data_IF_104371794392
#
_entry.id   IF_104371794392
#
_cell.length_a   1.000
_cell.length_b   1.000
_cell.length_c   1.000
_cell.angle_alpha   90.00
_cell.angle_beta   90.00
_cell.angle_gamma   90.00
#
_symmetry.space_group_name_H-M   'P 1'
#
loop_
_entity.id
_entity.type
_entity.pdbx_description
1 polymer ?
#
# COMPACT_ATOMS: atom_id res chain seq x y z
N UNK A 1 -10.60 -12.12 -1.48
CA UNK A 1 -9.85 -12.10 -2.94
C UNK A 1 -9.76 -10.58 -3.29
N UNK A 2 -8.86 -9.70 -3.32
CA UNK A 2 -9.13 -8.08 -3.60
C UNK A 2 -7.77 -7.83 -4.28
N UNK A 3 -8.48 -6.44 -4.87
CA UNK A 3 -7.22 -5.69 -5.87
C UNK A 3 -6.23 -4.81 -5.44
N UNK A 4 -4.91 -5.06 -5.13
CA UNK A 4 -4.35 -4.69 -4.33
C UNK A 4 -3.38 -3.74 -5.40
N UNK A 5 -3.36 -2.32 -4.77
CA UNK A 5 -2.20 -1.67 -5.56
C UNK A 5 -1.36 -1.22 -4.41
N UNK A 6 0.37 -1.90 -4.35
CA UNK A 6 1.52 -1.26 -3.76
C UNK A 6 1.88 -0.76 -4.53
N UNK A 7 2.64 0.49 -3.65
CA UNK A 7 3.49 1.38 -3.96
C UNK A 7 4.63 1.80 -3.10
N UNK A 8 6.27 2.15 -4.00
CA UNK A 8 6.72 2.47 -2.82
C UNK A 8 8.24 2.42 -3.78
N UNK A 9 9.85 2.34 -3.61
CA UNK A 9 10.88 3.11 -4.47
C UNK A 9 11.58 2.05 -4.04
N UNK A 10 11.71 0.92 -3.58
CA UNK A 10 12.70 -0.31 -3.96
C UNK A 10 11.74 -1.32 -4.68
N UNK A 11 12.28 -2.11 -5.47
CA UNK A 11 11.97 -3.08 -6.40
C UNK A 11 11.54 -4.37 -6.29
N UNK A 12 12.45 -4.72 -5.37
CA UNK A 12 12.88 -6.02 -4.92
C UNK A 12 11.81 -6.21 -3.62
N UNK A 13 11.92 -5.03 -2.89
CA UNK A 13 11.19 -5.39 -1.35
C UNK A 13 9.41 -5.32 -2.11
N UNK A 14 8.92 -4.42 -3.40
CA UNK A 14 7.75 -4.56 -3.68
C UNK A 14 7.35 -6.15 -4.29
N UNK A 15 8.14 -6.71 -4.98
CA UNK A 15 8.08 -7.92 -5.49
C UNK A 15 8.18 -8.45 -4.41
N UNK A 16 8.76 -8.89 -3.65
CA UNK A 16 8.41 -9.76 -2.13
C UNK A 16 7.00 -9.12 -1.96
N UNK A 17 6.67 -8.16 -1.84
CA UNK A 17 4.92 -8.17 -1.12
C UNK A 17 4.23 -9.03 -2.36
N UNK A 18 4.79 -8.08 -3.24
CA UNK A 18 3.66 -8.74 -4.65
C UNK A 18 3.02 -10.67 -4.34
N UNK A 19 4.49 -11.43 -4.00
CA UNK A 19 4.20 -12.82 -4.58
C UNK A 19 3.72 -12.65 -3.20
N UNK A 20 3.56 -12.73 -1.77
CA UNK A 20 3.48 -12.70 -0.71
C UNK A 20 1.93 -12.34 -0.70
N UNK A 21 1.36 -11.58 -1.01
CA UNK A 21 0.02 -10.84 -1.52
C UNK A 21 -0.92 -11.76 -2.35
N UNK A 22 -0.16 -11.88 -3.75
CA UNK A 22 -0.76 -12.94 -4.43
C UNK A 22 -1.17 -14.49 -3.68
N UNK A 23 -0.08 -14.91 -3.22
CA UNK A 23 0.02 -16.63 -2.67
C UNK A 23 -1.33 -16.05 -1.69
N UNK A 24 -1.78 -15.07 -1.17
CA UNK A 24 -2.69 -15.25 -0.55
C UNK A 24 -4.38 -14.62 -1.32
N UNK A 25 -3.95 -14.87 -2.12
CA UNK A 25 -5.43 -14.26 -3.44
C UNK A 25 -5.57 -13.54 -3.82
N UNK A 26 -5.06 -12.37 -3.69
CA UNK A 26 -4.88 -10.96 -4.38
C UNK A 26 -4.66 -10.93 -5.41
N UNK A 27 -4.70 -10.37 -6.53
CA UNK A 27 -4.36 -9.62 -7.35
C UNK A 27 -3.47 -7.90 -7.13
N UNK A 28 -2.35 -7.86 -7.28
CA UNK A 28 -1.67 -7.06 -7.08
C UNK A 28 -0.82 -6.17 -8.43
N UNK A 29 -1.11 -5.08 -8.17
CA UNK A 29 -0.35 -3.88 -9.04
C UNK A 29 0.80 -3.25 -8.59
N UNK A 30 1.93 -3.07 -9.03
CA UNK A 30 3.23 -2.18 -8.51
C UNK A 30 3.39 -0.79 -9.44
N UNK A 31 3.42 -0.27 -8.07
CA UNK A 31 3.38 1.32 -9.14
C UNK A 31 4.58 2.10 -8.28
N UNK A 32 5.83 2.64 -8.84
CA UNK A 32 6.70 3.52 -7.92
C UNK A 32 7.36 4.80 -8.39
N UNK A 33 6.46 5.19 -8.93
CA UNK A 33 6.04 7.10 -8.68
C UNK A 33 4.50 7.42 -9.36
N UNK A 34 4.57 8.97 -9.21
CA UNK A 34 3.50 9.45 -9.39
C UNK A 34 2.38 9.25 -11.21
N UNK A 35 3.45 8.69 -11.70
CA UNK A 35 2.91 8.45 -13.28
C UNK A 35 2.13 7.15 -13.03
N UNK A 36 2.92 6.54 -12.62
CA UNK A 36 2.65 4.74 -12.21
C UNK A 36 1.26 4.82 -11.68
N UNK A 37 1.21 5.44 -10.43
CA UNK A 37 -0.11 5.86 -9.52
C UNK A 37 -1.50 6.25 -10.11
N UNK A 38 -1.10 7.21 -10.89
CA UNK A 38 -2.52 7.80 -11.62
C UNK A 38 -2.99 6.62 -12.45
N UNK A 39 -2.22 6.37 -13.48
CA UNK A 39 -2.42 5.32 -14.44
C UNK A 39 -2.94 4.27 -13.69
N UNK A 40 -2.32 3.56 -12.23
CA UNK A 40 -2.97 2.45 -12.11
C UNK A 40 -4.78 2.85 -11.33
N UNK A 41 -4.75 4.09 -11.09
CA UNK A 41 -5.78 4.45 -10.19
C UNK A 41 -7.52 4.44 -11.20
N UNK A 42 -7.08 4.72 -12.60
CA UNK A 42 -7.51 5.22 -13.62
C UNK A 42 -8.15 4.04 -14.29
N UNK A 43 -7.19 2.76 -14.56
CA UNK A 43 -7.35 1.72 -14.83
C UNK A 43 -7.77 0.36 -13.80
N UNK A 44 -7.85 1.03 -12.79
CA UNK A 44 -8.53 -0.22 -11.95
C UNK A 44 -9.54 0.26 -10.45
N UNK A 45 -10.03 -0.82 -9.72
CA UNK A 45 -10.73 -0.33 -8.61
C UNK A 45 -10.07 -0.77 -7.68
N UNK A 46 -9.41 -0.49 -6.95
CA UNK A 46 -8.50 -0.97 -6.07
C UNK A 46 -9.24 -0.98 -4.41
N UNK A 47 -9.16 -2.04 -3.99
CA UNK A 47 -9.82 -2.48 -2.91
C UNK A 47 -8.66 -1.66 -1.21
N UNK A 48 -7.73 -1.97 -1.57
CA UNK A 48 -6.33 -1.75 -0.30
C UNK A 48 -5.29 -0.94 -1.35
N UNK A 49 -5.15 0.11 -0.72
CA UNK A 49 -3.49 0.65 -1.58
C UNK A 49 -2.48 1.10 -0.23
N UNK A 50 -1.17 0.06 -0.41
CA UNK A 50 -0.23 -0.28 0.25
C UNK A 50 0.63 0.80 0.27
N UNK A 51 1.03 2.21 0.87
CA UNK A 51 2.28 2.66 0.71
C UNK A 51 3.50 2.39 1.65
N UNK A 52 4.31 2.25 0.65
CA UNK A 52 5.69 1.67 0.96
C UNK A 52 6.59 2.50 2.09
N UNK A 53 7.35 1.78 3.20
CA UNK A 53 8.13 2.38 4.55
C UNK A 53 9.03 3.29 3.58
N UNK A 54 9.73 2.81 2.75
CA UNK A 54 11.05 3.63 1.90
C UNK A 54 10.86 4.38 1.00
N UNK A 55 9.35 5.31 1.14
CA UNK A 55 8.97 6.29 0.70
C UNK A 55 9.05 7.37 1.55
N UNK A 56 9.78 8.66 1.03
CA UNK A 56 10.08 9.64 1.71
C UNK A 56 8.25 10.29 2.11
N UNK A 57 8.50 11.20 3.53
CA UNK A 57 7.06 11.92 3.80
C UNK A 57 6.76 12.55 3.02
N UNK A 58 7.39 13.12 1.92
CA UNK A 58 6.61 14.33 0.84
C UNK A 58 5.88 13.14 0.05
N UNK A 59 6.58 12.28 -0.68
CA UNK A 59 6.26 11.17 -1.63
C UNK A 59 5.14 10.86 -0.92
N UNK A 60 4.87 10.01 0.27
CA UNK A 60 4.00 9.51 0.66
C UNK A 60 2.57 10.59 0.78
N UNK A 61 2.77 11.85 1.48
CA UNK A 61 1.78 12.73 1.13
C UNK A 61 0.92 12.82 -0.35
N UNK A 62 1.94 13.04 -1.16
CA UNK A 62 1.59 13.03 -2.68
C UNK A 62 0.22 11.86 -3.04
N UNK A 63 1.32 10.44 -3.00
CA UNK A 63 0.64 9.62 -3.26
C UNK A 63 -0.58 9.22 -2.40
N UNK A 64 -1.05 9.79 -1.14
CA UNK A 64 -2.25 9.41 -0.16
C UNK A 64 -3.14 10.05 -0.81
N UNK A 65 -2.91 11.63 -1.39
CA UNK A 65 -3.74 12.52 -1.89
C UNK A 65 -4.13 11.94 -3.43
N UNK A 66 -3.21 11.52 -4.47
CA UNK A 66 -3.78 10.92 -5.52
C UNK A 66 -4.76 9.93 -5.45
N UNK A 67 -4.42 9.00 -4.06
CA UNK A 67 -4.85 7.97 -3.85
C UNK A 67 -6.69 8.18 -2.99
N UNK A 68 -6.65 9.36 -2.35
CA UNK A 68 -7.87 9.89 -2.32
C UNK A 68 -8.87 10.48 -3.13
N UNK A 69 -8.14 10.77 -4.07
CA UNK A 69 -8.82 11.46 -5.54
C UNK A 69 -9.21 10.65 -6.27
N UNK A 70 -8.35 9.99 -6.60
CA UNK A 70 -8.36 8.79 -7.90
C UNK A 70 -9.10 7.36 -7.90
N UNK A 71 -8.54 6.77 -6.47
CA UNK A 71 -8.62 5.59 -6.06
C UNK A 71 -9.98 5.86 -4.81
N UNK A 72 -10.93 6.22 -4.97
CA UNK A 72 -12.07 6.62 -3.66
C UNK A 72 -12.51 5.60 -2.88
N UNK A 73 -12.83 4.31 -3.49
CA UNK A 73 -12.99 3.08 -2.96
C UNK A 73 -11.64 2.54 -2.09
N UNK A 74 -10.68 2.54 -2.49
CA UNK A 74 -9.51 1.98 -2.00
C UNK A 74 -9.08 2.61 -0.13
N UNK A 75 -9.12 1.35 0.96
CA UNK A 75 -8.73 1.53 2.03
C UNK A 75 -7.03 1.89 2.34
N UNK A 76 -6.27 2.61 2.43
CA UNK A 76 -5.34 3.21 2.78
C UNK A 76 -4.11 2.74 3.14
N UNK A 77 -3.29 1.90 3.53
CA UNK A 77 -2.19 1.42 4.62
C UNK A 77 -1.15 2.27 4.54
N UNK A 78 -0.73 2.50 5.15
CA UNK A 78 0.79 3.20 5.73
C UNK A 78 1.42 2.19 6.44
N UNK A 79 2.54 1.93 5.20
CA UNK A 79 3.63 1.56 6.54
C UNK A 79 4.94 1.94 6.27
N UNK A 80 5.31 1.97 7.96
CA UNK A 80 6.42 3.23 8.19
C UNK A 80 7.52 2.37 9.04
N UNK A 81 8.55 2.85 9.00
CA UNK A 81 9.84 2.15 9.99
C UNK A 81 9.16 2.00 11.41
N UNK A 82 10.56 1.01 12.22
CA UNK A 82 9.81 1.48 13.33
C UNK A 82 10.90 2.39 14.09
N UNK A 83 10.32 2.79 14.91
CA UNK A 83 10.59 4.47 15.76
C UNK A 83 10.22 5.60 15.09
N UNK A 84 9.66 5.52 13.92
CA UNK A 84 9.37 6.63 13.22
C UNK A 84 7.65 6.93 12.97
N UNK A 85 7.19 8.46 13.26
CA UNK A 85 6.35 8.39 13.19
C UNK A 85 5.73 8.35 11.85
N UNK A 86 4.10 7.92 12.14
CA UNK A 86 3.80 7.77 10.89
C UNK A 86 3.21 9.53 10.42
N UNK A 87 3.04 9.12 9.10
CA UNK A 87 3.23 10.82 8.44
C UNK A 87 2.28 10.62 7.51
N UNK A 88 1.15 9.42 7.48
CA UNK A 88 0.19 9.59 6.95
C UNK A 88 -1.16 9.23 8.19
N UNK A 89 -1.40 10.36 8.64
CA UNK A 89 -2.21 10.18 10.06
C UNK A 89 -4.02 10.28 9.61
N UNK A 90 -4.17 9.87 8.25
CA UNK A 90 -5.59 9.98 7.96
C UNK A 90 -5.76 8.98 7.03
N UNK A 91 -4.68 7.96 7.18
CA UNK A 91 -4.49 6.39 6.11
C UNK A 91 -5.61 5.28 6.80
N UNK A 92 -6.13 4.72 6.63
CA UNK A 92 -7.39 3.46 7.30
C UNK A 92 -6.53 3.00 7.95
N UNK A 93 -5.18 2.43 8.15
CA UNK A 93 -4.32 1.36 9.31
C UNK A 93 -2.45 1.70 8.70
N UNK A 94 -2.14 1.10 9.69
CA UNK A 94 -0.65 1.66 9.86
C UNK A 94 -0.13 0.37 10.30
N UNK A 95 0.96 -0.16 9.84
CA UNK A 95 1.82 -1.15 10.22
C UNK A 95 3.36 -0.96 9.68
N UNK A 96 3.99 -1.02 11.44
CA UNK A 96 5.61 -0.79 11.24
C UNK A 96 6.30 -1.82 10.80
N UNK A 97 7.51 -1.35 9.61
CA UNK A 97 8.03 -2.70 8.42
C UNK A 97 9.52 -2.67 9.10
N UNK A 98 10.45 -3.56 9.56
CA UNK A 98 9.92 -5.21 9.19
C UNK A 98 9.16 -5.30 10.29
N UNK A 99 7.66 -5.76 10.05
CA UNK A 99 7.11 -6.48 11.05
C UNK A 99 7.53 -7.68 11.89
N UNK A 100 7.26 -7.69 13.30
CA UNK A 100 7.74 -8.62 14.30
C UNK A 100 6.90 -9.99 13.26
N UNK A 101 6.05 -9.94 13.21
CA UNK A 101 5.50 -11.32 13.11
C UNK A 101 5.07 -11.21 11.01
N UNK A 102 6.14 -12.26 10.35
CA UNK A 102 5.94 -11.92 9.19
C UNK A 102 4.22 -11.66 7.99
N UNK A 103 3.59 -12.31 8.70
CA UNK A 103 1.76 -12.33 8.44
C UNK A 103 1.24 -11.19 8.66
N UNK A 104 1.44 -10.13 9.41
CA UNK A 104 1.00 -9.18 9.75
C UNK A 104 0.44 -8.21 8.78
N UNK A 105 1.57 -8.43 7.92
CA UNK A 105 0.92 -7.42 6.36
C UNK A 105 -0.43 -8.17 5.79
N UNK A 106 -0.01 -9.21 5.38
CA UNK A 106 -0.76 -9.94 4.79
C UNK A 106 -2.40 -9.89 5.60
N UNK A 107 -2.30 -10.01 7.10
CA UNK A 107 -3.83 -10.31 8.00
C UNK A 107 -4.52 -8.78 7.79
N UNK A 108 -3.37 -8.07 7.61
CA UNK A 108 -3.62 -6.46 7.96
C UNK A 108 -4.45 -6.11 6.55
N UNK A 109 -4.21 -6.58 5.47
CA UNK A 109 -4.39 -6.43 4.21
C UNK A 109 -5.50 -7.07 3.86
N UNK A 110 -5.39 -8.35 4.15
CA UNK A 110 -6.59 -9.06 3.89
C UNK A 110 -8.17 -8.31 4.86
N UNK A 111 -8.06 -7.87 6.35
CA UNK A 111 -8.77 -7.34 7.05
C UNK A 111 -9.33 -5.88 6.39
N UNK A 112 -8.43 -5.08 5.63
CA UNK A 112 -8.73 -4.36 5.38
C UNK A 112 -9.63 -4.23 3.81
N UNK A 113 -9.24 -5.19 3.16
CA UNK A 113 -10.20 -5.75 1.71
C UNK A 113 -11.38 -6.27 2.08
N UNK A 114 -12.16 -6.68 3.22
CA UNK A 114 -13.27 -6.67 3.49
C UNK A 114 -14.40 -5.70 4.21
N UNK A 115 -13.63 -4.52 4.43
CA UNK A 115 -14.87 -3.50 4.61
C UNK A 115 -15.36 -2.36 3.83
#
# INVERSE_FOLDING_TARGET
MALVLCTGSDPVVMQTRQLMLEKAGHTVVLASNDSQVEKACKSHRFDVAVIGQNVSPAVKQRFFRMLRELCVDARILELHRPFNERSLHEADAWLAMPSEAPEELRELVNALAQK
#
